data_IF_728562462512
#
_entry.id   IF_728562462512
#
_cell.length_a   1.000
_cell.length_b   1.000
_cell.length_c   1.000
_cell.angle_alpha   90.00
_cell.angle_beta   90.00
_cell.angle_gamma   90.00
#
_symmetry.space_group_name_H-M   'P 1'
#
loop_
_entity.id
_entity.type
_entity.pdbx_description
1 polymer ?
#
# COMPACT_ATOMS: atom_id res chain seq x y z
N UNK A 1 24.68 20.63 -0.83
CA UNK A 1 23.57 19.53 -1.26
C UNK A 1 23.81 18.54 0.02
N UNK A 2 23.15 18.29 0.92
CA UNK A 2 23.30 17.40 1.81
C UNK A 2 23.27 16.15 1.85
N UNK A 3 24.33 15.53 1.95
CA UNK A 3 24.44 13.79 1.79
C UNK A 3 23.55 13.39 2.67
N UNK A 4 22.95 13.00 2.44
CA UNK A 4 21.71 12.18 3.69
C UNK A 4 22.17 11.07 4.46
N UNK A 5 21.96 10.67 5.28
CA UNK A 5 22.42 9.53 6.21
C UNK A 5 20.83 9.30 6.55
N UNK A 6 21.16 8.16 6.51
CA UNK A 6 19.16 7.46 6.40
C UNK A 6 18.89 6.98 8.21
N UNK A 7 20.03 6.98 8.62
CA UNK A 7 20.01 7.27 10.17
C UNK A 7 19.74 8.41 10.86
N UNK A 8 20.16 10.07 10.49
CA UNK A 8 19.53 10.83 10.88
C UNK A 8 18.15 11.31 10.48
N UNK A 9 17.89 10.45 9.83
CA UNK A 9 16.11 10.29 9.28
C UNK A 9 15.13 10.38 10.32
N UNK A 10 15.40 9.44 11.14
CA UNK A 10 14.71 8.89 12.18
C UNK A 10 14.68 10.07 13.73
N UNK A 11 13.14 10.09 13.77
CA UNK A 11 13.09 11.39 14.59
C UNK A 11 13.45 10.26 16.07
N UNK A 12 14.60 11.45 16.69
CA UNK A 12 15.75 11.39 17.70
C UNK A 12 14.12 10.82 19.04
N UNK A 13 13.16 11.25 19.30
CA UNK A 13 12.17 11.09 20.23
C UNK A 13 12.02 9.49 20.03
N UNK A 14 12.09 8.66 19.17
CA UNK A 14 11.57 7.52 18.89
C UNK A 14 12.19 6.49 20.47
N UNK A 15 13.50 6.61 20.35
CA UNK A 15 14.45 5.80 21.16
C UNK A 15 15.08 6.43 22.12
N UNK A 16 15.72 5.76 23.05
CA UNK A 16 16.52 6.69 24.05
C UNK A 16 18.22 5.84 23.93
N UNK A 17 18.49 4.76 23.29
CA UNK A 17 18.92 3.56 23.19
C UNK A 17 19.45 3.60 21.97
N UNK A 18 20.28 3.95 20.98
CA UNK A 18 20.41 4.02 20.08
C UNK A 18 21.31 3.21 19.20
N UNK A 19 21.96 2.17 19.76
CA UNK A 19 22.70 1.22 20.04
C UNK A 19 22.08 -0.25 19.63
N UNK A 20 20.65 -0.15 20.32
CA UNK A 20 20.00 -1.08 20.62
C UNK A 20 18.10 -1.20 19.81
N UNK A 21 18.17 -0.20 18.85
CA UNK A 21 17.17 0.13 18.40
C UNK A 21 17.93 0.16 16.62
N UNK A 22 16.55 -0.25 15.89
CA UNK A 22 16.54 -0.46 14.92
C UNK A 22 15.09 -0.15 13.92
N UNK A 23 15.15 -0.06 12.42
CA UNK A 23 13.73 0.65 11.76
C UNK A 23 14.03 -0.18 10.61
N UNK A 24 12.88 -0.07 10.25
CA UNK A 24 12.56 -0.86 8.27
C UNK A 24 12.63 0.04 7.57
N UNK A 25 13.17 0.95 7.02
CA UNK A 25 12.76 1.64 5.91
C UNK A 25 12.62 1.10 4.41
N UNK A 26 11.63 2.30 4.26
CA UNK A 26 11.04 1.89 2.94
C UNK A 26 11.29 3.03 1.79
N UNK A 27 11.85 3.03 0.76
CA UNK A 27 11.92 4.49 -0.58
C UNK A 27 11.36 4.09 -1.31
N UNK A 28 9.65 4.30 -1.73
CA UNK A 28 9.11 4.82 -3.08
C UNK A 28 9.59 6.17 -4.11
N UNK A 29 9.47 5.66 -5.26
CA UNK A 29 9.39 6.89 -6.19
C UNK A 29 7.85 6.90 -5.82
N UNK A 30 7.93 8.75 -6.66
CA UNK A 30 6.67 9.39 -6.99
C UNK A 30 7.08 9.86 -8.42
N UNK A 31 6.01 9.19 -9.28
CA UNK A 31 5.92 9.88 -10.40
C UNK A 31 4.48 10.14 -10.83
N UNK A 32 4.32 11.23 -12.20
CA UNK A 32 5.46 11.87 -12.12
C UNK A 32 5.88 13.30 -12.08
N UNK A 33 5.59 13.40 -10.53
CA UNK A 33 5.47 14.38 -9.93
C UNK A 33 7.27 15.22 -9.84
N UNK A 34 7.39 16.34 -9.84
CA UNK A 34 8.54 16.81 -9.71
C UNK A 34 9.30 17.64 -8.34
N UNK A 35 10.49 17.49 -8.38
CA UNK A 35 10.85 18.37 -6.92
C UNK A 35 9.91 19.68 -6.87
N UNK A 36 9.84 20.72 -7.57
CA UNK A 36 8.80 21.73 -7.35
C UNK A 36 7.59 21.68 -6.78
N UNK A 37 6.90 20.28 -7.80
CA UNK A 37 5.44 20.05 -6.99
C UNK A 37 5.31 19.23 -5.83
N UNK A 38 6.30 19.12 -5.45
CA UNK A 38 6.58 17.81 -4.09
C UNK A 38 6.57 19.18 -3.49
N UNK A 39 7.90 20.50 -3.30
CA UNK A 39 7.54 20.96 -2.49
C UNK A 39 6.73 22.04 -1.97
N UNK A 40 5.62 22.29 -3.01
CA UNK A 40 4.59 22.61 -3.16
C UNK A 40 3.44 22.10 -2.41
N UNK A 41 2.87 20.87 -2.88
CA UNK A 41 2.19 19.93 -2.68
C UNK A 41 1.68 19.21 -1.56
N UNK A 42 3.30 18.90 -1.35
CA UNK A 42 3.79 17.77 0.02
C UNK A 42 3.54 18.65 1.41
N UNK A 43 2.07 18.79 1.88
CA UNK A 43 1.98 18.75 3.34
C UNK A 43 2.81 17.96 4.06
N UNK A 44 4.13 18.43 4.93
CA UNK A 44 4.27 17.74 6.27
C UNK A 44 3.10 16.86 6.81
N UNK A 45 3.63 16.31 7.16
CA UNK A 45 2.28 15.21 8.18
C UNK A 45 2.24 16.33 9.25
N UNK A 46 0.94 16.69 9.86
CA UNK A 46 1.09 17.25 11.17
C UNK A 46 1.22 16.73 12.21
N UNK A 47 0.84 15.04 12.25
CA UNK A 47 1.06 14.35 13.32
C UNK A 47 1.71 13.01 12.63
N UNK A 48 2.49 12.06 13.62
CA UNK A 48 3.11 11.12 13.18
C UNK A 48 2.14 10.16 13.00
N UNK A 49 1.52 9.13 12.10
CA UNK A 49 1.10 7.76 11.94
C UNK A 49 1.12 7.06 13.37
N UNK A 50 0.56 6.58 13.93
CA UNK A 50 0.37 5.58 15.35
C UNK A 50 -0.47 4.49 15.06
N UNK A 51 0.31 3.06 14.97
CA UNK A 51 -0.70 2.25 14.66
C UNK A 51 -0.76 1.08 15.68
N UNK A 52 -1.19 0.26 16.98
CA UNK A 52 -1.17 -0.08 17.81
C UNK A 52 0.19 0.49 18.85
N UNK A 53 0.14 1.73 18.89
CA UNK A 53 1.06 2.25 19.68
C UNK A 53 2.47 2.80 18.83
N UNK A 54 2.93 2.21 17.67
CA UNK A 54 4.29 2.09 17.16
C UNK A 54 4.03 2.96 15.87
N UNK A 55 4.64 4.54 16.02
CA UNK A 55 4.95 5.61 15.29
C UNK A 55 5.44 4.62 13.77
N UNK A 56 5.11 5.55 13.18
CA UNK A 56 5.15 5.18 11.30
C UNK A 56 5.73 6.45 10.81
N UNK A 57 6.61 6.88 10.44
CA UNK A 57 7.20 8.35 9.99
C UNK A 57 7.29 7.86 8.18
N UNK A 58 6.46 8.67 7.51
CA UNK A 58 6.55 9.43 6.31
C UNK A 58 6.85 10.79 5.59
N UNK A 59 7.59 10.46 4.57
CA UNK A 59 8.42 12.18 4.20
C UNK A 59 8.15 11.86 2.53
N UNK A 60 8.19 12.76 2.03
CA UNK A 60 8.13 13.10 0.73
C UNK A 60 9.28 14.33 0.66
N UNK A 61 10.76 13.61 -0.26
CA UNK A 61 11.69 13.93 -0.21
C UNK A 61 12.44 14.19 -1.83
N UNK A 62 12.90 14.71 -1.81
CA UNK A 62 13.89 15.22 -3.01
C UNK A 62 15.54 14.55 -2.48
N UNK A 63 15.86 13.07 -3.18
CA UNK A 63 16.95 12.06 -3.05
C UNK A 63 18.05 12.16 -4.04
N UNK A 64 19.19 12.73 -3.31
CA UNK A 64 20.15 11.70 -4.43
C UNK A 64 21.13 10.91 -3.86
N UNK A 65 21.26 9.84 -3.57
CA UNK A 65 22.04 9.05 -3.36
C UNK A 65 22.88 7.65 -3.27
N UNK A 66 24.31 7.94 -3.63
CA UNK A 66 24.93 7.01 -4.33
C UNK A 66 25.75 6.11 -3.57
N UNK A 67 26.24 5.16 -3.56
CA UNK A 67 26.95 4.09 -3.01
C UNK A 67 25.82 3.46 -2.13
N UNK A 68 24.67 2.58 -2.47
CA UNK A 68 23.64 1.97 -1.78
C UNK A 68 24.20 0.72 -2.18
N UNK A 69 24.46 -0.29 -1.06
CA UNK A 69 24.90 -1.55 -0.78
C UNK A 69 23.46 -2.00 -1.43
N UNK A 70 23.33 -3.03 -2.19
CA UNK A 70 22.29 -3.94 -3.12
C UNK A 70 22.89 -5.08 -2.87
N UNK A 71 22.11 -6.38 -2.86
CA UNK A 71 22.25 -7.47 -2.81
C UNK A 71 21.04 -8.26 -3.99
N UNK A 72 21.96 -9.40 -4.73
CA UNK A 72 21.30 -10.25 -5.72
C UNK A 72 21.86 -11.49 -5.03
N UNK A 73 19.82 -11.84 -5.07
CA UNK A 73 20.32 -13.69 -4.85
C UNK A 73 20.06 -14.09 -6.44
N UNK A 74 21.41 -14.88 -6.63
CA UNK A 74 21.00 -15.53 -8.34
C UNK A 74 20.35 -16.40 -8.20
N UNK A 75 20.85 -17.47 -7.46
CA UNK A 75 20.17 -18.91 -7.08
C UNK A 75 20.34 -19.40 -5.69
N UNK A 76 19.51 -20.38 -5.31
CA UNK A 76 19.70 -20.99 -4.03
C UNK A 76 20.08 -22.07 -4.33
N UNK A 77 21.21 -22.84 -3.73
CA UNK A 77 21.70 -24.45 -3.28
C UNK A 77 22.44 -25.05 -2.61
N UNK A 78 21.98 -26.29 -1.97
CA UNK A 78 22.42 -26.94 -0.90
C UNK A 78 23.78 -27.57 -1.32
N UNK A 79 24.59 -27.48 -0.56
CA UNK A 79 26.11 -28.09 -0.47
C UNK A 79 25.41 -29.34 -0.52
N UNK A 80 26.34 -30.10 -0.91
CA UNK A 80 25.76 -31.95 -1.32
C UNK A 80 26.62 -32.69 -0.65
N UNK A 81 27.73 -32.10 0.66
CA UNK A 81 28.29 -33.11 1.67
C UNK A 81 27.41 -33.03 3.16
N UNK A 82 27.14 -31.65 3.30
CA UNK A 82 26.69 -30.75 4.41
C UNK A 82 25.32 -30.84 4.50
N UNK A 83 24.85 -30.77 3.60
CA UNK A 83 23.54 -30.31 3.60
C UNK A 83 23.04 -28.76 3.64
N UNK A 84 24.21 -28.36 4.21
CA UNK A 84 23.90 -26.69 4.70
C UNK A 84 23.75 -25.80 3.24
N UNK A 85 22.42 -24.84 3.44
CA UNK A 85 21.84 -24.39 2.45
C UNK A 85 22.78 -23.12 2.23
N UNK A 86 23.49 -22.55 0.96
CA UNK A 86 24.16 -21.74 0.48
C UNK A 86 23.53 -20.70 -0.48
N UNK A 87 23.47 -19.58 0.09
CA UNK A 87 22.96 -17.97 -0.54
C UNK A 87 23.49 -17.88 -1.33
N UNK A 88 24.49 -17.60 -2.50
CA UNK A 88 25.12 -16.39 -3.16
C UNK A 88 24.94 -15.57 -3.48
N UNK A 89 25.33 -14.84 -2.38
CA UNK A 89 25.28 -13.02 -2.54
C UNK A 89 25.68 -12.22 -3.30
N UNK A 90 25.43 -11.57 -4.40
CA UNK A 90 26.37 -10.45 -5.04
C UNK A 90 26.11 -9.20 -4.36
N UNK A 91 27.33 -8.71 -3.59
CA UNK A 91 27.35 -7.40 -2.83
C UNK A 91 27.41 -6.53 -4.26
N UNK A 92 26.90 -5.57 -4.82
CA UNK A 92 26.63 -4.69 -5.56
C UNK A 92 26.33 -3.11 -4.96
N UNK A 93 26.48 -1.86 -5.75
CA UNK A 93 26.10 -0.64 -5.47
C UNK A 93 25.16 -0.04 -6.31
N UNK A 94 24.20 0.52 -6.03
CA UNK A 94 23.10 1.04 -6.40
C UNK A 94 22.91 2.21 -6.12
N UNK A 95 22.92 3.18 -7.39
CA UNK A 95 22.12 4.65 -6.88
C UNK A 95 20.93 4.92 -7.00
N UNK A 96 20.46 5.71 -6.61
CA UNK A 96 19.35 6.33 -6.06
C UNK A 96 19.21 8.02 -6.76
N UNK A 97 19.02 7.82 -8.60
CA UNK A 97 19.42 9.08 -9.11
C UNK A 97 18.37 10.39 -8.41
N UNK A 98 18.67 11.62 -8.90
CA UNK A 98 17.86 13.05 -8.06
C UNK A 98 16.39 12.68 -8.78
N UNK A 99 15.47 12.39 -7.90
CA UNK A 99 13.83 12.70 -8.18
C UNK A 99 13.20 12.60 -7.25
N UNK A 100 12.15 12.69 -6.81
CA UNK A 100 10.68 12.47 -6.15
C UNK A 100 10.57 11.49 -5.72
N UNK A 101 10.45 11.56 -4.04
CA UNK A 101 10.64 9.99 -3.38
C UNK A 101 9.98 9.73 -2.09
N UNK A 102 9.19 9.13 -2.04
CA UNK A 102 7.98 8.93 -0.53
C UNK A 102 9.28 7.98 0.20
N UNK A 103 9.70 8.62 1.57
CA UNK A 103 10.35 7.70 2.51
C UNK A 103 9.70 7.28 3.21
N UNK A 104 9.39 5.78 3.78
CA UNK A 104 8.47 5.28 4.94
C UNK A 104 9.12 4.53 6.17
N UNK A 105 9.20 4.75 7.00
CA UNK A 105 9.85 4.34 8.63
C UNK A 105 9.05 3.72 9.20
N UNK A 106 9.18 2.30 10.41
CA UNK A 106 8.77 2.25 11.19
C UNK A 106 9.98 1.38 12.15
N UNK A 107 9.97 1.23 13.56
CA UNK A 107 10.48 0.61 14.29
C UNK A 107 10.47 -0.68 13.97
N UNK A 108 11.29 -1.79 14.08
CA UNK A 108 11.52 -2.92 14.10
C UNK A 108 11.75 -3.33 15.74
N UNK A 109 13.32 -2.75 16.13
CA UNK A 109 13.50 -2.70 17.75
C UNK A 109 13.45 -1.26 18.55
N UNK A 110 13.28 -1.06 19.59
CA UNK A 110 13.17 0.22 20.07
C UNK A 110 13.55 -0.25 21.60
N UNK A 111 14.90 -0.04 21.76
CA UNK A 111 15.86 0.16 23.38
C UNK A 111 15.62 -1.23 23.97
N UNK A 112 16.01 -2.37 23.01
CA UNK A 112 16.23 -3.58 23.45
C UNK A 112 15.16 -4.84 23.08
N UNK A 113 13.77 -3.51 22.66
CA UNK A 113 12.73 -4.82 22.79
C UNK A 113 12.62 -4.45 21.05
N UNK A 114 12.05 -5.87 20.69
CA UNK A 114 11.96 -6.26 19.73
C UNK A 114 10.45 -6.28 19.39
N UNK A 115 10.03 -5.52 17.96
CA UNK A 115 8.48 -5.25 17.79
C UNK A 115 8.00 -6.65 16.75
N UNK A 116 8.97 -7.58 16.11
CA UNK A 116 8.68 -8.02 15.44
C UNK A 116 8.98 -7.66 13.63
N UNK A 117 9.48 -8.47 13.23
CA UNK A 117 9.79 -7.99 11.73
C UNK A 117 8.62 -8.58 10.81
N UNK A 118 7.40 -9.38 10.88
CA UNK A 118 6.64 -9.49 9.98
C UNK A 118 5.65 -8.29 10.56
N UNK A 119 5.43 -8.26 11.65
CA UNK A 119 4.41 -6.99 12.50
C UNK A 119 4.87 -5.72 11.72
N UNK A 120 6.14 -5.30 11.61
CA UNK A 120 6.90 -4.26 11.21
C UNK A 120 6.41 -4.37 9.46
N UNK A 121 6.86 -5.11 8.49
CA UNK A 121 6.14 -5.02 7.24
C UNK A 121 4.81 -5.30 7.00
N UNK A 122 4.16 -5.90 8.16
CA UNK A 122 2.86 -5.99 7.62
C UNK A 122 2.37 -4.36 8.46
N UNK A 123 2.56 -3.96 8.91
CA UNK A 123 2.05 -2.44 8.95
C UNK A 123 2.40 -1.15 8.19
N UNK A 124 3.97 -1.51 7.42
CA UNK A 124 4.12 -0.62 6.57
C UNK A 124 3.02 -1.22 5.32
N UNK A 125 2.48 -2.51 5.31
CA UNK A 125 2.43 -2.90 3.30
C UNK A 125 0.74 -1.96 4.02
N UNK A 126 -0.02 -1.82 4.96
CA UNK A 126 -1.03 -1.16 5.57
C UNK A 126 -1.38 0.11 5.03
N UNK A 127 0.34 0.77 5.09
CA UNK A 127 0.10 2.12 4.97
C UNK A 127 0.45 2.66 3.35
N UNK A 128 1.24 1.68 3.15
CA UNK A 128 1.41 1.66 1.64
C UNK A 128 0.08 1.43 0.86
N UNK A 129 -1.17 0.59 1.43
CA UNK A 129 -2.23 0.76 0.79
C UNK A 129 -3.71 1.76 1.18
N UNK A 130 -3.02 2.51 2.18
CA UNK A 130 -4.37 3.60 2.89
C UNK A 130 -3.70 4.87 1.41
N UNK A 131 -1.98 4.54 1.57
CA UNK A 131 -1.78 6.02 0.93
C UNK A 131 -1.62 5.40 -0.91
N UNK A 132 -1.73 4.39 -1.61
CA UNK A 132 -2.03 4.37 -2.75
C UNK A 132 -3.89 4.55 -3.25
N UNK A 133 -4.43 4.21 -2.00
CA UNK A 133 -6.24 4.31 -2.14
C UNK A 133 -6.35 5.74 -2.18
N UNK A 134 -6.19 6.42 -1.47
CA UNK A 134 -6.46 7.92 -1.69
C UNK A 134 -5.64 9.24 -2.30
N UNK A 135 -4.14 8.75 -2.54
CA UNK A 135 -3.09 9.44 -2.76
C UNK A 135 -2.46 9.14 -4.64
N UNK A 136 -3.62 7.39 -4.66
CA UNK A 136 -3.19 6.86 -6.22
C UNK A 136 -1.96 5.93 -5.93
N UNK A 137 -1.71 4.83 -7.09
CA UNK A 137 -0.71 4.05 -6.79
C UNK A 137 0.72 4.73 -7.25
N UNK A 138 0.55 5.43 -7.61
CA UNK A 138 1.83 6.32 -8.92
C UNK A 138 2.33 7.11 -7.00
N UNK A 139 1.62 7.13 -6.39
CA UNK A 139 2.61 8.17 -4.93
C UNK A 139 3.62 6.89 -4.22
N UNK A 140 3.20 5.55 -4.19
CA UNK A 140 3.73 4.77 -3.81
C UNK A 140 4.18 3.72 -5.15
N UNK A 141 5.12 4.40 -6.31
CA UNK A 141 5.06 4.00 -7.17
C UNK A 141 5.67 2.44 -7.29
N UNK A 142 6.86 2.40 -7.24
CA UNK A 142 7.82 1.38 -6.84
C UNK A 142 8.56 1.61 -6.15
N UNK A 143 9.09 0.56 -4.38
CA UNK A 143 9.44 0.56 -4.25
C UNK A 143 10.95 0.13 -4.31
N UNK A 144 12.27 1.30 -4.46
CA UNK A 144 13.97 1.31 -4.73
C UNK A 144 14.50 0.93 -4.43
N UNK A 145 14.13 0.60 -2.84
CA UNK A 145 14.70 0.49 -1.67
C UNK A 145 13.96 0.54 -0.40
N UNK A 146 14.51 -1.39 -0.02
CA UNK A 146 14.31 -1.84 1.36
C UNK A 146 15.22 -1.73 2.03
N UNK A 147 15.02 -1.41 3.75
CA UNK A 147 16.58 -1.83 4.27
C UNK A 147 16.21 -1.66 5.81
N UNK A 148 16.81 -2.81 6.55
CA UNK A 148 16.77 -2.34 8.00
C UNK A 148 18.01 -1.82 8.86
N UNK A 149 17.73 -0.52 9.09
CA UNK A 149 18.58 -0.04 9.82
C UNK A 149 18.94 -0.08 11.29
N UNK A 150 20.21 0.13 11.74
CA UNK A 150 20.38 0.44 13.06
C UNK A 150 20.68 1.83 13.40
N UNK A 151 19.95 2.11 14.68
CA UNK A 151 19.65 3.72 14.89
C UNK A 151 21.14 4.46 15.15
N UNK A 152 22.87 3.64 14.92
CA UNK A 152 23.66 3.69 14.91
C UNK A 152 24.59 2.92 14.23
N UNK A 153 25.09 3.86 13.19
CA UNK A 153 25.82 3.09 11.96
C UNK A 153 25.30 2.86 10.63
N UNK A 154 26.27 2.87 9.29
CA UNK A 154 26.09 2.32 8.15
C UNK A 154 25.90 1.55 7.50
N UNK A 155 25.64 0.36 8.18
CA UNK A 155 25.70 -1.15 7.94
C UNK A 155 24.18 -1.58 8.08
N UNK A 156 23.71 -2.26 6.83
CA UNK A 156 22.05 -2.27 6.58
C UNK A 156 21.61 -3.83 5.48
N UNK A 157 20.71 -4.35 5.78
CA UNK A 157 20.69 -5.40 4.96
C UNK A 157 19.43 -4.98 3.92
N UNK A 158 19.34 -5.45 2.83
CA UNK A 158 18.50 -4.85 1.69
C UNK A 158 17.80 -6.08 1.32
N UNK A 159 16.30 -6.03 0.74
CA UNK A 159 15.55 -6.59 -0.04
C UNK A 159 15.30 -5.88 -1.64
N UNK A 160 15.31 -6.61 -2.50
CA UNK A 160 15.04 -6.39 -3.88
C UNK A 160 13.71 -7.09 -4.18
N UNK A 161 13.18 -6.13 -5.61
CA UNK A 161 13.12 -6.30 -7.31
C UNK A 161 11.97 -5.98 -7.39
N UNK A 162 12.17 -5.74 -8.72
CA UNK A 162 11.23 -5.72 -10.04
C UNK A 162 10.38 -4.19 -10.69
N UNK A 163 10.46 -3.55 -11.74
CA UNK A 163 9.60 -2.56 -12.55
C UNK A 163 8.28 -2.39 -12.86
N UNK A 164 7.46 -1.52 -12.32
CA UNK A 164 6.20 -1.47 -12.65
C UNK A 164 5.95 -0.88 -13.86
N UNK A 165 4.94 -0.53 -14.49
CA UNK A 165 4.78 0.73 -15.69
C UNK A 165 3.71 1.69 -15.08
N UNK A 166 4.14 2.85 -15.17
CA UNK A 166 3.48 4.25 -15.16
C UNK A 166 2.02 4.05 -15.40
N UNK A 167 0.92 4.84 -14.80
CA UNK A 167 -0.52 4.58 -15.20
C UNK A 167 -1.08 5.75 -15.12
N UNK A 168 -1.57 6.49 -15.69
CA UNK A 168 -2.32 7.83 -15.96
C UNK A 168 -3.64 7.87 -15.00
N UNK A 169 -4.08 6.71 -14.47
CA UNK A 169 -4.90 6.95 -14.11
C UNK A 169 -5.20 7.16 -11.98
N UNK A 170 -3.82 6.62 -11.79
CA UNK A 170 -3.81 6.21 -10.95
C UNK A 170 -2.71 7.15 -9.82
N UNK A 171 -3.36 8.45 -10.26
CA UNK A 171 -2.96 9.60 -9.09
C UNK A 171 -1.21 10.03 -9.82
N UNK A 172 -0.40 10.43 -8.95
CA UNK A 172 -0.55 11.04 -7.57
C UNK A 172 -1.58 12.29 -7.53
N UNK A 173 -2.66 11.75 -6.55
CA UNK A 173 -3.42 13.33 -6.35
C UNK A 173 -2.86 13.80 -4.31
N UNK A 174 -1.80 14.21 -4.78
CA UNK A 174 -0.97 15.14 -3.27
C UNK A 174 -1.84 16.30 -3.13
N UNK A 175 -2.77 16.57 -2.94
CA UNK A 175 -3.52 17.96 -3.09
C UNK A 175 -3.52 17.75 -1.22
N UNK A 176 -3.73 18.88 -0.49
CA UNK A 176 -3.61 18.90 1.13
C UNK A 176 -4.98 17.81 1.51
N UNK A 177 -5.83 18.15 0.96
CA UNK A 177 -7.08 17.25 1.14
C UNK A 177 -7.41 15.86 1.14
N UNK A 178 -6.31 14.79 0.03
CA UNK A 178 -6.37 13.90 0.22
C UNK A 178 -5.31 13.32 1.38
N UNK A 179 -4.63 13.88 1.84
CA UNK A 179 -3.68 13.94 2.50
C UNK A 179 -4.50 13.84 4.13
N UNK A 180 -5.02 14.76 4.19
CA UNK A 180 -5.94 15.19 5.66
C UNK A 180 -6.81 13.82 5.58
N UNK A 181 -7.81 13.16 4.44
CA UNK A 181 -8.28 11.87 4.33
C UNK A 181 -7.66 10.91 4.81
N UNK A 182 -6.15 10.55 4.68
CA UNK A 182 -5.34 9.86 4.69
C UNK A 182 -5.21 9.81 5.99
N UNK A 183 -4.96 10.60 6.96
CA UNK A 183 -4.99 11.15 8.24
C UNK A 183 -6.07 10.87 9.36
N UNK A 184 -7.21 11.36 8.22
CA UNK A 184 -8.30 10.88 9.29
C UNK A 184 -8.78 9.60 9.57
N UNK A 185 -8.38 8.75 8.26
CA UNK A 185 -8.81 7.19 8.41
C UNK A 185 -8.24 6.68 9.06
N UNK A 186 -6.78 7.23 9.05
CA UNK A 186 -5.91 6.57 10.19
C UNK A 186 -5.86 6.58 11.30
N UNK A 187 -5.92 7.81 12.01
CA UNK A 187 -6.78 8.27 13.47
C UNK A 187 -7.89 7.76 13.76
N UNK A 188 -8.77 7.38 12.42
CA UNK A 188 -10.49 6.67 13.04
C UNK A 188 -10.26 5.17 13.31
N UNK A 189 -9.14 4.21 12.50
CA UNK A 189 -8.85 3.21 12.39
C UNK A 189 -8.44 2.79 14.01
N UNK A 190 -7.33 3.50 14.37
CA UNK A 190 -6.82 3.71 15.49
C UNK A 190 -7.77 3.66 16.96
N UNK A 191 -8.85 4.63 16.48
CA UNK A 191 -9.72 4.97 17.51
C UNK A 191 -10.74 3.98 17.84
N UNK A 192 -10.81 2.61 16.98
CA UNK A 192 -11.80 1.36 17.15
C UNK A 192 -11.33 0.89 18.45
N UNK A 193 -12.60 0.85 19.28
CA UNK A 193 -12.60 0.21 20.24
C UNK A 193 -12.70 -1.94 20.36
N UNK A 194 -13.64 -1.92 19.24
CA UNK A 194 -13.88 -2.89 18.93
C UNK A 194 -12.60 -3.60 18.57
N UNK A 195 -12.23 -4.49 19.04
CA UNK A 195 -10.61 -5.36 18.42
C UNK A 195 -11.09 -6.31 16.95
N UNK A 196 -12.21 -6.77 16.91
CA UNK A 196 -12.36 -7.74 15.66
C UNK A 196 -13.26 -6.99 14.84
N UNK A 197 -13.39 -5.63 14.86
CA UNK A 197 -13.80 -4.69 13.59
C UNK A 197 -12.30 -4.09 13.10
N UNK A 198 -11.61 -3.76 14.22
CA UNK A 198 -9.95 -2.93 13.72
C UNK A 198 -9.11 -3.95 12.94
N UNK A 199 -9.20 -5.65 13.81
CA UNK A 199 -8.33 -6.39 12.97
C UNK A 199 -8.93 -6.79 11.43
N UNK A 200 -10.47 -7.00 11.36
CA UNK A 200 -10.99 -7.09 10.41
C UNK A 200 -10.39 -6.12 9.20
N UNK A 201 -10.40 -4.88 9.50
CA UNK A 201 -10.04 -3.93 8.63
C UNK A 201 -8.55 -3.81 8.15
N UNK A 202 -7.73 -4.35 9.30
CA UNK A 202 -6.56 -4.60 9.16
C UNK A 202 -5.74 -5.39 7.98
N UNK A 203 -6.58 -6.46 8.18
CA UNK A 203 -6.68 -7.80 7.14
C UNK A 203 -7.15 -7.40 5.51
N UNK A 204 -8.70 -6.44 5.74
CA UNK A 204 -8.49 -6.03 4.51
C UNK A 204 -8.10 -5.26 3.69
N UNK A 205 -7.17 -4.51 4.38
CA UNK A 205 -5.73 -3.65 3.85
C UNK A 205 -4.75 -4.51 3.52
N UNK A 206 -4.39 -5.22 3.97
CA UNK A 206 -3.54 -6.42 3.95
C UNK A 206 -3.78 -6.94 2.52
N UNK A 207 -4.51 -8.03 1.83
CA UNK A 207 -5.20 -8.17 1.33
C UNK A 207 -5.04 -6.98 0.01
N UNK A 208 -5.82 -5.73 0.28
CA UNK A 208 -5.99 -4.83 -0.97
C UNK A 208 -4.30 -4.52 -1.11
N UNK A 209 -3.53 -4.38 -0.10
CA UNK A 209 -1.96 -4.82 -0.23
C UNK A 209 -1.52 -5.74 -1.22
N UNK A 210 -1.55 -6.90 -0.81
CA UNK A 210 -1.40 -7.77 -1.93
C UNK A 210 -2.10 -8.09 -3.23
N UNK A 211 -3.54 -7.26 -3.41
CA UNK A 211 -3.58 -7.22 -4.94
C UNK A 211 -3.12 -6.21 -5.75
N UNK A 212 -2.67 -5.05 -5.14
CA UNK A 212 -2.24 -3.89 -5.59
C UNK A 212 -0.39 -4.52 -5.96
N UNK A 213 0.29 -5.40 -5.15
CA UNK A 213 1.70 -5.94 -5.29
C UNK A 213 1.75 -6.71 -5.94
N UNK A 214 1.06 -8.13 -6.43
CA UNK A 214 0.53 -8.76 -7.22
C UNK A 214 1.14 -8.36 -8.60
N UNK A 215 2.19 -9.54 -9.17
CA UNK A 215 3.04 -8.92 -10.56
C UNK A 215 1.47 -9.03 -11.71
N UNK A 216 1.64 -8.45 -12.48
CA UNK A 216 0.88 -8.32 -13.87
C UNK A 216 0.72 -9.53 -14.60
N UNK A 217 2.31 -10.58 -14.48
CA UNK A 217 2.23 -11.98 -14.88
C UNK A 217 1.87 -12.79 -14.12
N UNK A 218 0.77 -13.18 -14.59
CA UNK A 218 -0.41 -14.40 -13.72
C UNK A 218 -1.78 -13.73 -13.65
N UNK A 219 -2.09 -12.25 -13.26
CA UNK A 219 -3.12 -11.72 -13.73
C UNK A 219 -4.53 -11.94 -12.92
N UNK A 220 -4.46 -13.04 -12.20
CA UNK A 220 -5.73 -14.15 -11.46
C UNK A 220 -5.92 -13.72 -10.27
N UNK A 221 -4.72 -13.39 -9.65
CA UNK A 221 -4.68 -13.09 -8.18
C UNK A 221 -4.91 -11.63 -7.60
N UNK A 222 -4.45 -10.95 -9.11
CA UNK A 222 -5.45 -8.98 -8.12
C UNK A 222 -6.72 -9.40 -7.44
N UNK A 223 -7.28 -10.32 -8.43
CA UNK A 223 -8.86 -9.98 -8.59
C UNK A 223 -9.06 -10.66 -7.14
N UNK A 224 -8.54 -11.84 -7.42
CA UNK A 224 -8.97 -12.76 -5.61
C UNK A 224 -8.51 -11.75 -4.44
N UNK A 225 -7.88 -11.16 -4.60
CA UNK A 225 -7.02 -10.12 -3.23
C UNK A 225 -8.19 -9.15 -2.97
N UNK A 226 -8.60 -8.50 -4.34
CA UNK A 226 -9.39 -7.24 -4.26
C UNK A 226 -10.62 -7.53 -3.94
N UNK A 227 -11.01 -8.27 -4.26
CA UNK A 227 -12.65 -9.38 -3.83
C UNK A 227 -12.54 -9.67 -2.59
N UNK A 228 -11.84 -10.28 -1.54
CA UNK A 228 -11.35 -10.74 -0.74
C UNK A 228 -11.02 -9.58 0.14
N UNK A 229 -10.67 -8.50 0.04
CA UNK A 229 -10.33 -7.72 0.63
C UNK A 229 -11.87 -6.16 1.06
N UNK A 230 -12.42 -6.62 -0.34
CA UNK A 230 -14.13 -6.27 0.24
C UNK A 230 -14.71 -6.81 1.02
N UNK A 231 -14.70 -8.38 0.80
CA UNK A 231 -15.82 -9.21 1.63
C UNK A 231 -15.31 -9.06 2.91
N UNK A 232 -14.16 -8.91 3.67
CA UNK A 232 -13.35 -8.85 4.62
C UNK A 232 -14.06 -8.09 5.26
N UNK A 233 -13.67 -6.66 4.33
CA UNK A 233 -13.97 -5.19 5.15
C UNK A 233 -15.55 -5.21 5.57
N UNK A 234 -16.15 -5.76 4.69
CA UNK A 234 -17.74 -5.61 4.93
C UNK A 234 -18.45 -6.52 5.78
N UNK A 235 -17.50 -7.53 5.91
CA UNK A 235 -18.04 -8.63 7.36
C UNK A 235 -19.42 -9.36 6.55
N UNK A 236 -19.42 -9.58 5.42
CA UNK A 236 -20.25 -9.81 4.63
C UNK A 236 -20.41 -11.82 4.24
N UNK A 237 -21.35 -12.16 4.63
CA UNK A 237 -21.90 -13.40 4.54
C UNK A 237 -22.25 -13.80 3.05
N UNK A 238 -22.58 -12.52 2.19
CA UNK A 238 -22.68 -12.57 0.58
C UNK A 238 -22.80 -10.92 -0.10
N UNK A 239 -22.65 -10.98 -1.31
CA UNK A 239 -23.11 -10.07 -2.18
C UNK A 239 -24.60 -9.23 -1.53
N UNK A 240 -25.33 -9.61 -1.33
CA UNK A 240 -26.76 -8.40 -0.87
C UNK A 240 -25.85 -7.75 0.42
N UNK A 241 -25.30 -8.24 1.04
CA UNK A 241 -24.34 -7.12 2.03
C UNK A 241 -24.14 -6.44 1.54
N UNK A 242 -22.87 -6.42 1.16
CA UNK A 242 -21.83 -5.51 0.27
C UNK A 242 -22.66 -4.61 -0.68
N UNK A 243 -24.29 -4.90 -1.17
CA UNK A 243 -24.78 -3.79 -2.03
C UNK A 243 -25.48 -2.99 -1.00
N UNK A 244 -25.87 -3.46 0.20
CA UNK A 244 -26.59 -2.73 1.07
C UNK A 244 -25.60 -1.43 1.55
N UNK A 245 -24.48 -1.70 1.96
CA UNK A 245 -23.62 -0.79 2.16
C UNK A 245 -23.64 0.17 0.79
N UNK A 246 -23.27 -0.72 -0.55
CA UNK A 246 -23.34 0.71 -1.22
C UNK A 246 -24.31 1.38 -1.55
N UNK A 247 -25.75 0.89 -1.12
CA UNK A 247 -27.13 1.76 -1.15
C UNK A 247 -26.88 3.04 -0.40
N UNK A 248 -26.49 2.42 1.27
CA UNK A 248 -25.99 3.27 2.07
C UNK A 248 -25.40 4.26 1.82
N UNK A 249 -23.82 3.93 1.51
CA UNK A 249 -23.30 4.78 1.38
C UNK A 249 -23.72 5.97 -0.15
N UNK A 250 -23.94 5.73 -0.82
CA UNK A 250 -24.57 6.12 -2.48
C UNK A 250 -25.91 6.88 -2.15
N UNK A 251 -27.01 6.26 -1.29
CA UNK A 251 -27.98 7.08 -1.33
C UNK A 251 -29.05 6.54 -2.54
N UNK A 252 -28.69 5.35 -3.01
CA UNK A 252 -29.19 4.89 -4.09
C UNK A 252 -30.02 3.02 -4.01
N UNK A 253 -30.79 3.14 -4.84
CA UNK A 253 -31.72 1.62 -4.59
C UNK A 253 -30.45 0.57 -4.93
N UNK A 254 -30.92 -0.65 -5.12
CA UNK A 254 -30.51 -2.08 -5.07
C UNK A 254 -30.47 -1.89 -6.78
N UNK A 255 -31.27 -1.79 -7.60
CA UNK A 255 -30.71 -1.80 -9.18
C UNK A 255 -29.91 -0.31 -9.37
N UNK A 256 -30.26 0.39 -8.99
CA UNK A 256 -29.37 1.66 -9.04
C UNK A 256 -28.01 1.34 -8.91
N UNK A 257 -27.59 0.38 -7.56
CA UNK A 257 -26.09 0.02 -7.53
C UNK A 257 -25.68 -0.62 -8.16
N UNK A 258 -27.15 -1.78 -8.89
CA UNK A 258 -26.14 -2.81 -10.17
C UNK A 258 -26.08 -2.46 -11.08
N UNK A 259 -26.33 -1.21 -11.54
CA UNK A 259 -26.26 -0.38 -12.90
C UNK A 259 -25.44 1.02 -12.69
N UNK A 260 -25.60 1.65 -12.16
CA UNK A 260 -24.85 3.32 -11.93
C UNK A 260 -23.91 2.83 -11.21
N UNK A 261 -23.31 1.39 -10.62
CA UNK A 261 -22.12 1.34 -9.61
C UNK A 261 -21.79 0.20 -11.03
N UNK A 262 -22.05 -0.15 -11.53
CA UNK A 262 -21.88 -1.35 -12.03
C UNK A 262 -21.46 -2.65 -11.91
N UNK A 263 -22.32 -2.83 -10.45
CA UNK A 263 -21.80 -3.77 -9.34
C UNK A 263 -22.19 -5.48 -9.95
N UNK A 264 -23.18 -4.95 -10.54
CA UNK A 264 -23.95 -6.82 -11.87
C UNK A 264 -22.18 -6.86 -12.25
N UNK A 265 -21.33 -6.34 -12.76
CA UNK A 265 -20.32 -6.75 -13.66
C UNK A 265 -19.33 -7.40 -13.07
N UNK A 266 -19.24 -6.76 -11.86
CA UNK A 266 -18.48 -7.01 -10.53
C UNK A 266 -18.66 -8.40 -9.94
N UNK A 267 -19.93 -8.23 -9.67
CA UNK A 267 -20.73 -10.00 -9.76
C UNK A 267 -20.42 -11.00 -10.85
N UNK A 268 -20.72 -10.49 -12.12
CA UNK A 268 -20.58 -11.29 -13.03
C UNK A 268 -18.79 -12.06 -13.24
N UNK A 269 -17.82 -11.34 -13.00
CA UNK A 269 -16.60 -11.30 -12.66
C UNK A 269 -16.27 -12.27 -11.57
N UNK A 270 -16.57 -12.21 -10.46
CA UNK A 270 -16.56 -12.78 -9.11
C UNK A 270 -17.21 -14.04 -9.34
N UNK A 271 -18.37 -14.40 -10.26
CA UNK A 271 -18.93 -15.57 -10.56
C UNK A 271 -18.38 -16.55 -11.91
N UNK A 272 -17.60 -15.83 -12.72
CA UNK A 272 -17.15 -16.55 -13.33
C UNK A 272 -15.58 -16.97 -12.84
N UNK A 273 -15.00 -16.17 -12.36
CA UNK A 273 -13.80 -16.18 -11.08
C UNK A 273 -14.09 -17.74 -10.52
N UNK A 274 -14.67 -17.54 -9.42
CA UNK A 274 -14.96 -18.52 -8.22
C UNK A 274 -15.97 -19.63 -8.70
N UNK A 275 -16.62 -19.38 -9.42
CA UNK A 275 -17.98 -20.51 -9.69
C UNK A 275 -17.65 -21.28 -11.10
N UNK A 276 -16.98 -20.62 -12.07
CA UNK A 276 -16.55 -21.17 -13.11
C UNK A 276 -15.01 -21.77 -13.38
N UNK A 277 -14.13 -21.47 -12.57
CA UNK A 277 -12.23 -21.07 -12.85
C UNK A 277 -12.05 -20.26 -13.72
N UNK A 278 -12.65 -19.48 -14.05
CA UNK A 278 -12.22 -18.91 -14.98
C UNK A 278 -10.97 -17.28 -14.47
N UNK A 279 -10.39 -17.48 -15.30
CA UNK A 279 -9.31 -16.28 -15.08
C UNK A 279 -9.86 -15.09 -14.97
N UNK A 280 -9.54 -13.72 -14.71
CA UNK A 280 -10.14 -12.81 -14.50
C UNK A 280 -9.20 -11.47 -14.71
N UNK A 281 -8.62 -11.02 -15.71
CA UNK A 281 -8.07 -10.32 -16.17
C UNK A 281 -8.23 -8.93 -16.00
N UNK A 282 -7.96 -8.48 -14.62
CA UNK A 282 -8.13 -7.03 -14.39
C UNK A 282 -7.66 -5.90 -15.04
N UNK A 283 -8.53 -5.36 -15.90
CA UNK A 283 -7.08 -3.92 -16.35
C UNK A 283 -7.50 -3.00 -15.99
N UNK A 284 -6.60 -1.69 -15.47
CA UNK A 284 -5.77 -1.10 -14.89
C UNK A 284 -7.11 -0.33 -14.62
N UNK A 285 -7.65 -0.06 -15.61
CA UNK A 285 -9.21 1.41 -14.98
C UNK A 285 -10.12 0.74 -14.28
N UNK A 286 -10.30 -0.96 -13.95
CA UNK A 286 -11.22 -1.11 -13.34
C UNK A 286 -10.08 -1.91 -11.87
N UNK A 287 -9.41 -2.22 -11.88
CA UNK A 287 -8.67 -2.17 -10.82
C UNK A 287 -8.34 -1.13 -10.22
N UNK A 288 -8.13 -0.12 -10.58
CA UNK A 288 -8.19 1.57 -9.97
C UNK A 288 -10.41 1.60 -9.57
N UNK A 289 -11.32 1.18 -10.30
CA UNK A 289 -12.55 1.47 -9.93
C UNK A 289 -12.68 0.11 -8.72
N UNK A 290 -12.18 -0.78 -8.73
CA UNK A 290 -12.12 -1.98 -7.67
C UNK A 290 -11.78 -1.03 -5.95
N UNK A 291 -10.63 -0.32 -6.22
CA UNK A 291 -9.43 0.57 -5.59
C UNK A 291 -10.59 1.30 -4.83
N UNK A 292 -11.05 2.55 -5.28
CA UNK A 292 -11.86 3.36 -5.31
C UNK A 292 -13.16 2.89 -4.75
N UNK A 293 -13.89 1.72 -5.33
CA UNK A 293 -14.84 0.86 -4.13
C UNK A 293 -14.87 0.49 -2.98
N UNK A 294 -13.54 -0.40 -3.11
CA UNK A 294 -12.83 -0.63 -1.81
C UNK A 294 -12.65 1.10 -0.89
N UNK A 295 -12.26 1.80 -1.14
CA UNK A 295 -12.38 2.65 -0.22
C UNK A 295 -13.75 3.94 0.46
N UNK A 296 -14.63 3.43 -0.47
CA UNK A 296 -15.96 3.87 0.11
C UNK A 296 -16.32 3.26 1.17
N UNK A 297 -16.05 2.06 0.83
CA UNK A 297 -16.71 1.12 1.83
C UNK A 297 -15.73 1.35 3.32
N UNK A 298 -14.16 1.34 3.19
CA UNK A 298 -13.59 1.23 4.02
C UNK A 298 -14.11 2.88 4.91
N UNK A 299 -14.42 4.08 4.33
CA UNK A 299 -14.95 4.55 4.70
C UNK A 299 -16.31 4.73 5.75
N UNK A 300 -17.18 3.73 5.15
CA UNK A 300 -18.24 3.28 5.61
C UNK A 300 -17.80 2.53 6.72
N UNK A 301 -17.26 1.40 7.28
CA UNK A 301 -16.98 0.59 7.75
C UNK A 301 -16.51 1.65 9.08
N UNK A 302 -15.53 2.44 8.88
CA UNK A 302 -14.98 3.12 9.77
C UNK A 302 -15.90 4.52 10.70
N UNK A 303 -16.94 4.92 9.71
CA UNK A 303 -17.98 5.93 10.40
C UNK A 303 -17.30 6.92 9.95
N UNK A 304 -16.44 7.45 8.72
CA UNK A 304 -15.90 8.89 8.17
C UNK A 304 -17.17 9.24 6.91
N UNK A 305 -17.20 10.79 6.61
CA UNK A 305 -18.05 11.57 5.67
C UNK A 305 -17.54 10.23 4.36
N UNK A 306 -18.54 10.31 3.78
CA UNK A 306 -18.61 9.74 2.48
C UNK A 306 -18.26 10.78 1.18
N UNK A 307 -16.83 9.89 0.20
CA UNK A 307 -16.61 11.45 -0.17
C UNK A 307 -17.13 10.36 -2.22
N UNK A 308 -17.80 9.31 -2.29
CA UNK A 308 -18.29 8.68 -3.39
C UNK A 308 -17.00 8.67 -4.18
N UNK A 309 -15.62 7.91 -4.30
CA UNK A 309 -14.89 8.08 -4.91
C UNK A 309 -15.11 7.18 -6.10
N UNK A 310 -15.70 6.43 -6.18
CA UNK A 310 -15.87 5.25 -7.20
C UNK A 310 -17.00 6.03 -8.09
N UNK A 311 -17.82 6.57 -7.54
CA UNK A 311 -18.99 7.21 -8.38
C UNK A 311 -18.38 8.49 -9.42
N UNK A 312 -17.61 9.47 -8.72
CA UNK A 312 -16.73 10.47 -9.11
C UNK A 312 -15.67 10.20 -10.13
N UNK A 313 -15.31 9.04 -10.31
CA UNK A 313 -14.21 8.66 -11.38
C UNK A 313 -15.12 7.55 -12.17
N UNK A 314 -15.75 6.82 -11.72
CA UNK A 314 -16.41 5.88 -12.84
C UNK A 314 -16.82 6.14 -14.90
N UNK A 315 -17.44 7.75 -14.71
CA UNK A 315 -16.93 8.15 -16.37
C UNK A 315 -15.86 8.41 -16.56
N UNK A 316 -14.66 8.13 -16.06
CA UNK A 316 -13.57 8.47 -16.44
C UNK A 316 -12.25 7.40 -16.73
N UNK A 317 -12.84 6.62 -16.33
CA UNK A 317 -12.34 4.64 -16.17
C UNK A 317 -12.81 4.10 -17.42
N UNK A 318 -12.44 3.18 -18.07
CA UNK A 318 -12.65 2.10 -19.26
C UNK A 318 -12.94 1.20 -18.71
N UNK A 319 -14.49 1.07 -17.79
CA UNK A 319 -14.92 -0.26 -17.18
C UNK A 319 -15.49 -1.56 -17.94
N UNK A 320 -15.28 -1.41 -19.60
CA UNK A 320 -16.03 -2.36 -20.73
C UNK A 320 -15.63 -3.78 -20.29
N UNK A 321 -14.29 -3.54 -20.14
CA UNK A 321 -13.22 -4.53 -20.10
C UNK A 321 -13.94 -5.48 -18.62
N UNK A 322 -14.80 -4.99 -17.85
CA UNK A 322 -15.34 -6.11 -16.79
C UNK A 322 -16.87 -6.65 -17.46
N UNK A 323 -17.43 -5.90 -18.40
CA UNK A 323 -18.65 -6.80 -19.24
C UNK A 323 -17.92 -8.11 -19.67
N UNK A 324 -16.76 -8.25 -19.94
CA UNK A 324 -16.44 -9.85 -20.74
C UNK A 324 -17.18 -9.71 -21.95
N UNK A 325 -16.76 -9.04 -23.31
CA UNK A 325 -17.42 -9.01 -24.45
C UNK A 325 -16.93 -10.60 -24.90
N UNK A 326 -17.91 -11.92 -24.71
CA UNK A 326 -18.24 -13.03 -25.19
C UNK A 326 -17.18 -13.10 -26.69
#
# INVERSE_FOLDING_TARGET
>A
MKEINFADIFPKDWYQNPEESSFLLRIYTIVPVTIKQLEKKFSPLKKPFIEDGIPIWIEGASINAKGLNSFENNFIYSDPETGTIILPTVVGTKELPLSTYLIMGCPLKIDGKELGEDKTVSRLNRVEALLATYLGSNTVYKLVFEAFYPALGNEYQVVSDVYARIQQCDGPWMAEYNWRCVEDTFLQIESITNSDKKARIKRALEFFHSGKSARDIGRDEKFFFYWTAITVLCEGKGTADINARLQAIYGFSFKEVEEKLRWKDILKARNLFFKQGKSIHLHKDAERYLQLLFLDLLRHEIDLPQIKAALSQINKLDLDVLASKE
#
